data_IF_402622297148
#
_entry.id   IF_402622297148
#
_cell.length_a   1.000
_cell.length_b   1.000
_cell.length_c   1.000
_cell.angle_alpha   90.00
_cell.angle_beta   90.00
_cell.angle_gamma   90.00
#
_symmetry.space_group_name_H-M   'P 1'
#
loop_
_entity.id
_entity.type
_entity.pdbx_description
1 polymer ?
#
# COMPACT_ATOMS: atom_id res chain seq x y z
N UNK A 1 -16.59 -21.51 -9.87
CA UNK A 1 -15.81 -21.34 -11.35
C UNK A 1 -15.88 -21.75 -12.14
N UNK A 2 -15.51 -23.06 -12.10
CA UNK A 2 -15.46 -24.20 -13.47
C UNK A 2 -16.75 -23.98 -14.02
N UNK A 3 -18.16 -24.23 -12.96
CA UNK A 3 -19.50 -24.28 -13.62
C UNK A 3 -19.96 -23.21 -14.19
N UNK A 4 -19.31 -22.03 -14.00
CA UNK A 4 -19.94 -20.55 -14.53
C UNK A 4 -19.19 -20.83 -15.82
N UNK A 5 -17.91 -20.87 -16.10
CA UNK A 5 -16.97 -20.95 -17.15
C UNK A 5 -17.87 -21.77 -18.64
N UNK A 6 -18.30 -22.72 -17.87
CA UNK A 6 -19.06 -24.00 -18.87
C UNK A 6 -20.16 -23.40 -19.01
N UNK A 7 -21.09 -22.91 -18.46
CA UNK A 7 -22.36 -22.33 -18.17
C UNK A 7 -22.56 -21.54 -19.53
N UNK A 8 -21.55 -20.11 -19.12
CA UNK A 8 -21.86 -19.02 -19.42
C UNK A 8 -21.04 -18.92 -21.10
N UNK A 9 -19.62 -19.84 -21.00
CA UNK A 9 -18.51 -19.23 -22.21
C UNK A 9 -18.49 -20.61 -23.17
N UNK A 10 -18.98 -21.41 -22.35
CA UNK A 10 -18.68 -23.06 -22.58
C UNK A 10 -17.43 -24.13 -22.78
N UNK A 11 -16.36 -22.93 -21.98
CA UNK A 11 -14.58 -23.19 -21.81
C UNK A 11 -14.54 -22.73 -20.94
N UNK A 12 -13.26 -23.70 -20.33
CA UNK A 12 -12.24 -22.82 -19.20
C UNK A 12 -11.46 -22.09 -20.02
N UNK A 13 -10.77 -20.68 -19.18
CA UNK A 13 -10.35 -19.45 -19.12
C UNK A 13 -8.94 -20.20 -18.87
N UNK A 14 -7.73 -20.14 -20.25
CA UNK A 14 -6.31 -20.45 -19.75
C UNK A 14 -5.82 -19.54 -18.63
N UNK A 15 -5.90 -18.54 -18.24
CA UNK A 15 -4.83 -17.71 -17.49
C UNK A 15 -6.63 -17.16 -16.49
N UNK A 16 -6.00 -17.61 -15.13
CA UNK A 16 -6.64 -16.94 -14.15
C UNK A 16 -5.55 -16.19 -13.17
N UNK A 17 -6.12 -14.76 -12.91
CA UNK A 17 -5.41 -14.19 -11.86
C UNK A 17 -6.05 -14.23 -10.60
N UNK A 18 -4.83 -14.42 -9.26
CA UNK A 18 -5.45 -14.92 -8.09
C UNK A 18 -5.12 -13.10 -7.75
N UNK A 19 -6.13 -12.03 -7.36
CA UNK A 19 -6.03 -10.61 -6.50
C UNK A 19 -6.75 -9.80 -5.53
N UNK A 20 -6.68 -8.75 -5.39
CA UNK A 20 -7.95 -8.51 -4.31
C UNK A 20 -7.74 -8.67 -2.75
N UNK A 21 -7.40 -8.12 -2.15
CA UNK A 21 -6.50 -7.57 -0.65
C UNK A 21 -5.41 -8.00 -0.71
N UNK A 22 -5.12 -8.76 -0.04
CA UNK A 22 -3.41 -9.49 0.03
C UNK A 22 -3.99 -10.81 -0.13
N UNK A 23 -4.13 -12.01 -1.14
CA UNK A 23 -3.95 -13.22 -1.28
C UNK A 23 -3.32 -14.19 -0.17
N UNK A 24 -2.24 -13.85 0.29
CA UNK A 24 -1.27 -14.73 1.14
C UNK A 24 -1.62 -14.60 2.32
N UNK A 25 -2.49 -13.90 3.07
CA UNK A 25 -3.13 -13.75 4.31
C UNK A 25 -4.00 -15.23 4.48
N UNK A 26 -4.29 -15.60 3.98
CA UNK A 26 -5.50 -17.04 3.95
C UNK A 26 -4.42 -18.22 3.14
N UNK A 27 -3.23 -18.52 3.77
CA UNK A 27 -2.40 -19.67 3.30
C UNK A 27 -3.10 -21.18 2.58
N UNK A 28 -4.25 -21.68 3.97
CA UNK A 28 -4.70 -22.88 3.59
C UNK A 28 -5.51 -22.57 2.30
N UNK A 29 -6.52 -21.41 2.50
CA UNK A 29 -7.51 -21.20 1.34
C UNK A 29 -6.68 -21.05 0.05
N UNK A 30 -5.84 -20.12 -0.13
CA UNK A 30 -4.74 -19.70 -1.34
C UNK A 30 -4.21 -21.28 -1.76
N UNK A 31 -4.10 -22.01 -0.71
CA UNK A 31 -2.82 -23.28 -1.39
C UNK A 31 -4.49 -24.48 -2.13
N UNK A 32 -5.55 -24.29 -1.46
CA UNK A 32 -6.71 -25.09 -1.71
C UNK A 32 -7.39 -24.77 -2.88
N UNK A 33 -7.20 -23.49 -3.33
CA UNK A 33 -7.71 -22.54 -4.27
C UNK A 33 -6.60 -22.89 -5.82
N UNK A 34 -5.39 -23.18 -5.75
CA UNK A 34 -4.21 -23.23 -7.12
C UNK A 34 -4.58 -24.50 -7.12
N UNK A 35 -4.43 -26.09 -6.16
CA UNK A 35 -4.47 -26.93 -5.68
C UNK A 35 -5.90 -27.40 -6.56
N UNK A 36 -6.87 -27.02 -6.57
CA UNK A 36 -8.25 -27.14 -6.77
C UNK A 36 -8.34 -26.66 -8.54
N UNK A 37 -7.70 -25.21 -9.01
CA UNK A 37 -7.67 -24.66 -10.30
C UNK A 37 -6.39 -25.87 -10.97
N UNK A 38 -5.53 -25.82 -10.40
CA UNK A 38 -4.57 -27.19 -10.73
C UNK A 38 -5.23 -28.56 -11.70
N UNK A 39 -5.65 -29.03 -10.71
CA UNK A 39 -6.39 -30.38 -10.90
C UNK A 39 -7.61 -30.36 -12.20
N UNK A 40 -8.18 -29.35 -12.05
CA UNK A 40 -9.21 -28.50 -13.23
C UNK A 40 -8.22 -28.23 -14.64
N UNK A 41 -7.32 -28.42 -14.74
CA UNK A 41 -6.79 -28.31 -15.72
C UNK A 41 -6.87 -26.91 -16.28
N UNK A 42 -6.26 -25.74 -15.36
CA UNK A 42 -6.20 -23.99 -15.37
C UNK A 42 -5.09 -23.93 -16.00
N UNK A 43 -4.33 -23.57 -17.38
CA UNK A 43 -3.02 -23.90 -17.87
C UNK A 43 -2.33 -22.56 -16.86
N UNK A 44 -2.76 -21.29 -16.34
CA UNK A 44 -2.11 -20.30 -15.89
C UNK A 44 -2.54 -19.77 -14.58
N UNK A 45 -1.95 -20.18 -13.73
CA UNK A 45 -2.90 -19.88 -12.43
C UNK A 45 -1.69 -18.50 -12.26
N UNK A 46 -1.85 -17.44 -12.00
CA UNK A 46 -1.13 -16.05 -11.74
C UNK A 46 -1.38 -15.71 -10.17
N UNK A 47 -0.76 -15.64 -8.99
CA UNK A 47 -0.70 -14.44 -7.91
C UNK A 47 -0.41 -13.47 -8.42
N UNK A 48 -0.99 -12.85 -7.72
CA UNK A 48 -0.91 -10.76 -7.81
C UNK A 48 -0.35 -10.76 -5.48
N UNK A 49 0.42 -10.32 -5.62
CA UNK A 49 0.91 -10.20 -4.05
C UNK A 49 2.02 -9.20 -3.98
N UNK A 50 1.62 -8.21 -2.16
CA UNK A 50 3.00 -7.70 -1.58
C UNK A 50 3.94 -8.47 -1.68
N UNK A 51 3.88 -9.80 -1.38
CA UNK A 51 5.03 -10.37 -1.61
C UNK A 51 5.54 -10.77 0.71
N UNK A 52 4.90 -9.96 1.31
CA UNK A 52 5.48 -9.81 2.21
C UNK A 52 5.43 -11.46 3.25
N UNK A 53 4.56 -12.26 3.25
CA UNK A 53 3.89 -13.25 3.65
C UNK A 53 4.80 -14.43 3.22
N UNK A 54 5.11 -14.79 1.74
CA UNK A 54 5.87 -15.36 0.86
C UNK A 54 7.37 -15.23 1.52
N UNK A 55 7.81 -13.99 1.79
CA UNK A 55 9.54 -14.14 2.75
C UNK A 55 9.13 -13.65 3.90
N UNK A 56 7.93 -14.20 4.82
CA UNK A 56 7.88 -14.77 6.31
C UNK A 56 7.95 -16.19 6.67
N UNK A 57 7.33 -16.73 5.27
CA UNK A 57 6.96 -18.54 5.54
C UNK A 57 7.92 -18.77 4.65
N UNK A 58 9.06 -19.74 4.90
CA UNK A 58 9.88 -20.16 4.15
C UNK A 58 9.57 -21.11 3.56
N UNK A 59 8.57 -22.11 3.78
CA UNK A 59 7.89 -23.58 3.02
C UNK A 59 6.57 -22.94 1.92
N UNK A 60 6.15 -21.34 2.37
CA UNK A 60 4.99 -20.81 1.57
C UNK A 60 4.95 -21.43 -0.24
N UNK A 61 6.03 -20.55 -0.35
CA UNK A 61 6.62 -20.73 -2.12
C UNK A 61 6.87 -21.87 -3.10
N UNK A 62 7.50 -22.37 -1.81
CA UNK A 62 7.55 -24.43 -2.34
C UNK A 62 5.97 -25.16 -2.19
N UNK A 63 5.42 -24.73 -1.42
CA UNK A 63 4.11 -25.06 -0.83
C UNK A 63 2.87 -24.60 -1.98
N UNK A 64 2.97 -23.56 -2.49
CA UNK A 64 2.28 -23.00 -3.82
C UNK A 64 2.79 -23.43 -5.16
N UNK A 65 3.91 -23.85 -5.46
CA UNK A 65 4.74 -24.50 -6.42
C UNK A 65 4.34 -25.95 -6.35
N UNK A 66 4.24 -26.64 -5.43
CA UNK A 66 3.71 -27.91 -5.15
C UNK A 66 2.11 -28.05 -5.67
N UNK A 67 1.26 -26.98 -5.36
CA UNK A 67 0.20 -26.54 -5.19
C UNK A 67 -0.39 -26.43 -6.67
N UNK A 68 1.09 -26.30 -7.64
CA UNK A 68 0.71 -25.97 -9.39
C UNK A 68 0.69 -24.39 -9.66
N UNK A 69 0.58 -23.47 -8.59
CA UNK A 69 1.06 -22.12 -8.97
C UNK A 69 2.49 -21.99 -10.29
N UNK A 70 1.84 -21.00 -11.47
CA UNK A 70 2.58 -20.70 -12.53
C UNK A 70 3.06 -19.57 -13.16
N UNK A 71 2.58 -18.24 -12.01
CA UNK A 71 3.18 -17.44 -12.03
C UNK A 71 3.25 -16.33 -10.81
N UNK A 72 3.99 -15.35 -9.98
CA UNK A 72 3.85 -14.80 -9.57
C UNK A 72 3.83 -13.32 -9.66
N UNK A 73 3.32 -12.55 -9.73
CA UNK A 73 3.44 -10.99 -9.51
C UNK A 73 3.53 -10.63 -8.28
N UNK A 74 5.12 -9.73 -8.14
CA UNK A 74 5.48 -9.50 -6.92
C UNK A 74 5.30 -7.99 -6.79
N UNK A 75 4.63 -7.34 -6.28
CA UNK A 75 4.93 -5.74 -6.13
C UNK A 75 6.04 -5.29 -4.92
N UNK A 76 7.35 -4.94 -5.31
CA UNK A 76 8.48 -4.14 -4.38
C UNK A 76 8.31 -2.51 -4.26
N UNK A 77 7.40 -2.61 -3.33
CA UNK A 77 6.63 -0.91 -2.85
C UNK A 77 7.84 -0.25 -2.76
N UNK A 78 9.20 -0.73 -2.41
CA UNK A 78 10.50 0.46 -2.40
C UNK A 78 11.47 -0.06 -2.30
N UNK A 79 12.58 0.02 -2.37
CA UNK A 79 13.73 -0.75 -1.88
C UNK A 79 14.52 -0.14 -0.65
N UNK A 80 14.78 0.90 -0.31
CA UNK A 80 14.79 1.67 1.03
C UNK A 80 13.53 1.01 1.97
N UNK A 81 14.21 0.58 3.36
CA UNK A 81 13.79 -0.43 3.87
C UNK A 81 12.49 0.97 4.93
N UNK A 82 13.39 1.99 5.27
CA UNK A 82 12.59 3.28 5.97
C UNK A 82 11.54 3.40 5.12
N UNK A 83 11.58 3.82 3.65
CA UNK A 83 10.79 4.21 3.20
C UNK A 83 9.63 3.17 3.11
N UNK A 84 10.23 1.88 2.48
CA UNK A 84 8.82 1.02 2.94
C UNK A 84 8.52 0.62 4.24
N UNK A 85 8.51 1.11 5.42
CA UNK A 85 8.00 1.21 6.47
C UNK A 85 7.29 2.98 6.74
N UNK A 86 7.75 3.37 6.14
CA UNK A 86 6.61 4.96 6.25
C UNK A 86 5.63 4.81 5.51
N UNK A 87 5.66 4.13 4.32
CA UNK A 87 4.47 3.99 3.05
C UNK A 87 3.65 2.23 3.49
N UNK A 88 4.29 1.55 4.08
CA UNK A 88 3.39 0.28 4.55
C UNK A 88 3.24 -0.39 5.62
N UNK A 89 4.16 1.01 6.83
CA UNK A 89 4.03 0.45 7.89
C UNK A 89 4.77 -1.08 8.09
N UNK A 90 5.60 -1.74 7.12
CA UNK A 90 6.42 -3.23 7.08
C UNK A 90 7.53 -2.88 6.68
N UNK A 91 8.47 -3.51 7.61
CA UNK A 91 9.99 -4.03 6.63
C UNK A 91 9.44 -4.82 4.85
N UNK A 92 10.38 -4.13 4.15
CA UNK A 92 10.66 -4.24 3.10
C UNK A 92 11.54 -5.80 2.98
N UNK A 93 12.45 -6.63 3.71
CA UNK A 93 13.23 -7.51 4.04
C UNK A 93 12.40 -8.77 3.26
N UNK A 94 11.09 -9.11 4.24
CA UNK A 94 10.16 -10.29 3.83
C UNK A 94 10.29 -10.34 1.81
N UNK A 95 9.81 -9.10 1.56
CA UNK A 95 9.70 -9.08 -0.01
C UNK A 95 10.78 -9.28 -0.67
N UNK A 96 11.45 -8.72 -0.31
CA UNK A 96 13.23 -8.96 -1.12
C UNK A 96 13.23 -10.54 -1.27
N UNK A 97 13.46 -11.01 0.20
CA UNK A 97 13.37 -12.64 0.46
C UNK A 97 12.24 -13.42 -0.26
N UNK A 98 11.14 -12.75 -0.65
CA UNK A 98 9.95 -13.80 -1.40
C UNK A 98 10.50 -13.23 -3.14
N UNK A 99 11.09 -11.94 -3.40
CA UNK A 99 11.75 -12.23 -4.78
C UNK A 99 12.99 -13.61 -4.90
N UNK A 100 14.11 -13.35 -3.86
CA UNK A 100 14.87 -13.84 -4.10
C UNK A 100 14.09 -15.99 -4.10
N UNK A 101 13.70 -16.30 -3.33
CA UNK A 101 12.82 -17.62 -3.04
C UNK A 101 12.20 -17.42 -4.53
N UNK A 102 11.42 -17.74 -4.78
CA UNK A 102 10.37 -16.96 -6.18
C UNK A 102 10.90 -17.33 -7.45
N UNK A 103 12.60 -16.51 -7.81
CA UNK A 103 13.45 -16.62 -8.65
C UNK A 103 14.10 -17.68 -8.40
N UNK A 104 14.20 -18.81 -7.48
CA UNK A 104 14.99 -19.60 -7.37
C UNK A 104 13.89 -21.15 -7.34
N UNK A 105 12.44 -21.19 -7.53
CA UNK A 105 11.55 -21.90 -7.76
C UNK A 105 11.05 -22.11 -9.53
N UNK A 106 10.38 -23.45 -9.70
CA UNK A 106 9.56 -23.16 -10.67
C UNK A 106 8.91 -22.14 -11.32
N UNK A 107 8.63 -20.90 -10.60
CA UNK A 107 7.07 -20.51 -10.62
C UNK A 107 7.47 -19.14 -11.31
N UNK A 108 7.06 -18.93 -12.28
CA UNK A 108 7.42 -17.77 -13.63
C UNK A 108 7.22 -16.34 -12.58
N UNK A 109 8.47 -15.54 -12.48
CA UNK A 109 8.03 -14.30 -11.06
C UNK A 109 8.34 -13.12 -12.41
N UNK A 110 7.10 -11.77 -12.04
CA UNK A 110 7.46 -10.56 -12.28
C UNK A 110 7.19 -9.79 -11.36
N UNK A 111 8.52 -8.64 -11.59
CA UNK A 111 8.62 -8.10 -10.00
C UNK A 111 7.80 -6.84 -10.92
N UNK A 112 6.81 -5.78 -9.94
CA UNK A 112 6.22 -4.84 -10.29
C UNK A 112 6.38 -3.50 -9.48
N UNK A 113 6.29 -2.61 -9.87
CA UNK A 113 7.06 -1.52 -8.67
C UNK A 113 6.04 -0.15 -9.31
N UNK A 114 5.37 0.91 -8.03
CA UNK A 114 4.74 2.30 -8.73
C UNK A 114 5.45 2.81 -8.28
N UNK A 115 5.57 3.92 -9.56
CA UNK A 115 6.67 4.83 -9.48
C UNK A 115 5.86 5.90 -8.85
N UNK A 116 6.22 6.96 -7.81
CA UNK A 116 5.57 7.63 -7.11
C UNK A 116 6.34 8.78 -7.08
N UNK A 117 5.71 10.33 -7.70
CA UNK A 117 6.80 11.49 -7.37
C UNK A 117 6.80 11.93 -6.15
N UNK A 118 8.01 12.53 -5.83
CA UNK A 118 8.04 12.44 -3.95
C UNK A 118 8.24 11.21 -3.42
N UNK A 119 7.69 10.24 -3.45
CA UNK A 119 8.23 8.95 -2.82
C UNK A 119 9.06 8.07 -3.42
N UNK A 120 8.45 6.92 -4.28
CA UNK A 120 8.89 6.10 -4.74
C UNK A 120 9.49 6.92 -6.46
N UNK A 121 10.53 7.22 -6.43
CA UNK A 121 11.22 7.78 -7.63
C UNK A 121 12.24 7.24 -8.35
N UNK A 122 13.31 7.55 -9.68
CA UNK A 122 14.19 6.58 -10.17
C UNK A 122 15.36 6.12 -9.55
N UNK A 123 15.40 6.63 -8.84
CA UNK A 123 16.75 6.20 -8.15
C UNK A 123 16.15 4.75 -6.41
N UNK A 124 14.83 4.89 -6.45
CA UNK A 124 14.34 3.65 -5.64
C UNK A 124 14.59 2.99 -6.94
N UNK A 125 13.47 2.88 -8.03
CA UNK A 125 13.26 2.43 -9.31
C UNK A 125 14.88 1.97 -9.55
N UNK A 126 15.86 2.38 -9.95
CA UNK A 126 17.46 1.96 -10.13
C UNK A 126 17.72 1.17 -9.01
N UNK A 127 17.80 0.98 -7.93
CA UNK A 127 18.10 0.46 -6.59
C UNK A 127 17.59 -1.05 -6.36
N UNK A 128 16.23 -0.76 -6.77
CA UNK A 128 14.98 -2.38 -7.40
C UNK A 128 15.99 -2.97 -9.03
N UNK A 129 16.21 -2.13 -9.50
CA UNK A 129 16.61 -2.64 -10.85
C UNK A 129 17.91 -3.48 -10.65
N UNK A 130 18.95 -2.92 -9.73
CA UNK A 130 20.32 -3.78 -9.11
C UNK A 130 20.07 -4.73 -8.74
N UNK A 131 19.29 -4.85 -7.54
CA UNK A 131 18.98 -5.64 -6.67
C UNK A 131 18.27 -7.08 -7.78
N UNK A 132 17.52 -6.92 -8.09
CA UNK A 132 16.97 -7.93 -9.38
C UNK A 132 17.60 -8.33 -10.36
N UNK A 133 18.94 -7.39 -10.74
CA UNK A 133 19.90 -8.08 -11.86
C UNK A 133 20.87 -8.94 -10.86
N UNK A 134 21.29 -8.29 -9.56
CA UNK A 134 22.38 -9.38 -8.93
C UNK A 134 21.73 -10.54 -8.63
N UNK A 135 20.40 -11.09 -8.27
CA UNK A 135 20.10 -12.40 -8.09
C UNK A 135 19.51 -12.99 -9.85
N UNK A 136 19.37 -12.28 -10.92
CA UNK A 136 18.82 -12.85 -12.12
C UNK A 136 18.49 -11.55 -13.15
N UNK A 137 19.43 -11.25 -14.36
CA UNK A 137 19.11 -10.49 -14.92
C UNK A 137 17.49 -10.38 -16.20
N UNK A 138 17.22 -11.82 -16.27
CA UNK A 138 16.24 -11.89 -16.76
C UNK A 138 14.86 -11.97 -16.23
N UNK A 139 14.67 -11.61 -14.90
CA UNK A 139 13.76 -11.07 -13.93
C UNK A 139 13.17 -9.95 -15.00
N UNK A 140 11.79 -10.54 -15.52
CA UNK A 140 10.77 -9.21 -15.91
C UNK A 140 10.34 -8.20 -14.54
N UNK A 141 10.47 -6.99 -15.15
CA UNK A 141 10.16 -6.05 -14.33
C UNK A 141 9.66 -4.60 -14.86
N UNK A 142 8.49 -4.65 -13.94
CA UNK A 142 7.41 -3.59 -14.77
C UNK A 142 7.23 -2.27 -13.46
N UNK A 143 7.85 -0.99 -14.16
CA UNK A 143 6.93 0.16 -13.49
C UNK A 143 5.74 0.67 -14.17
N UNK A 144 4.97 0.53 -13.18
CA UNK A 144 3.58 1.18 -13.40
C UNK A 144 3.70 2.76 -12.64
N UNK A 145 2.56 3.63 -13.51
CA UNK A 145 2.81 5.13 -13.28
C UNK A 145 1.55 4.79 -11.73
N UNK A 146 1.90 5.66 -10.87
CA UNK A 146 0.81 6.16 -9.78
C UNK A 146 -0.49 6.62 -10.62
N UNK A 147 -1.54 6.53 -9.86
CA UNK A 147 -3.03 7.06 -10.50
C UNK A 147 -3.56 7.65 -9.86
N UNK A 148 -3.54 8.88 -9.30
CA UNK A 148 -4.40 9.62 -7.81
C UNK A 148 -5.52 9.02 -7.97
N UNK A 149 -6.21 9.05 -9.06
CA UNK A 149 -8.12 9.07 -9.00
C UNK A 149 -8.24 7.14 -8.40
N UNK A 150 -7.38 6.44 -8.16
CA UNK A 150 -7.94 5.60 -8.03
C UNK A 150 -6.95 4.96 -6.35
N UNK A 151 -6.29 6.08 -5.76
CA UNK A 151 -5.97 5.58 -4.63
C UNK A 151 -6.93 6.53 -3.41
N UNK A 152 -6.75 5.88 -2.57
CA UNK A 152 -8.11 5.90 -1.16
C UNK A 152 -7.72 7.31 -1.06
N UNK A 153 -6.21 8.36 -1.08
CA UNK A 153 -5.74 9.31 -0.49
C UNK A 153 -4.77 9.63 -1.70
N UNK A 154 -5.51 11.10 -1.83
CA UNK A 154 -4.42 12.51 -2.47
C UNK A 154 -3.19 12.26 -2.04
N UNK A 155 -2.10 11.36 -2.91
CA UNK A 155 -0.98 11.30 -1.67
C UNK A 155 0.20 11.94 -2.61
N UNK A 156 0.38 11.27 -4.18
CA UNK A 156 1.26 12.42 -5.05
C UNK A 156 0.64 12.69 -6.06
N UNK A 157 1.09 13.13 -7.11
CA UNK A 157 0.86 13.22 -8.66
C UNK A 157 0.66 11.99 -9.34
N UNK A 158 -0.28 12.29 -10.64
CA UNK A 158 0.24 11.53 -11.61
C UNK A 158 1.97 12.21 -11.93
N UNK A 159 3.27 11.14 -12.47
CA UNK A 159 4.32 10.91 -12.47
C UNK A 159 4.38 11.52 -14.32
N UNK A 160 5.07 12.73 -14.32
CA UNK A 160 5.26 13.03 -16.07
C UNK A 160 5.52 12.15 -16.69
N UNK A 161 5.38 12.31 -18.38
CA UNK A 161 6.42 11.18 -19.08
C UNK A 161 7.89 10.80 -18.84
N UNK A 162 8.53 11.92 -18.61
CA UNK A 162 9.86 12.46 -18.56
C UNK A 162 10.37 11.30 -17.24
N UNK A 163 9.78 11.57 -16.26
CA UNK A 163 10.07 10.88 -14.85
C UNK A 163 9.57 9.09 -15.06
N UNK A 164 8.95 9.11 -15.93
CA UNK A 164 8.80 7.19 -16.11
C UNK A 164 10.14 6.99 -17.22
N UNK A 165 10.16 7.91 -18.33
CA UNK A 165 11.12 7.68 -19.34
C UNK A 165 12.74 7.59 -18.91
N UNK A 166 12.44 8.31 -17.68
CA UNK A 166 14.42 8.27 -16.82
C UNK A 166 14.27 7.23 -16.26
N UNK A 167 13.37 6.73 -15.47
CA UNK A 167 13.44 5.69 -14.71
C UNK A 167 13.14 4.57 -15.13
N UNK A 168 12.70 4.42 -16.35
CA UNK A 168 12.88 3.01 -17.50
C UNK A 168 14.20 3.09 -17.84
N UNK A 169 14.90 4.66 -18.29
CA UNK A 169 16.63 4.27 -18.40
C UNK A 169 17.30 3.89 -17.65
N UNK A 170 17.15 4.42 -16.42
CA UNK A 170 18.06 3.50 -15.63
C UNK A 170 18.08 2.15 -15.05
N UNK A 171 16.59 1.93 -14.69
CA UNK A 171 16.41 -0.16 -14.87
C UNK A 171 16.78 -0.39 -15.84
N UNK A 172 16.27 -0.23 -16.97
CA UNK A 172 17.13 -1.30 -18.69
C UNK A 172 18.46 -0.82 -18.43
N UNK A 173 19.36 -0.58 -17.61
CA UNK A 173 21.23 -0.86 -18.05
C UNK A 173 21.18 -1.91 -17.24
N UNK A 174 20.56 -2.28 -16.38
CA UNK A 174 20.22 -3.87 -15.68
C UNK A 174 19.71 -4.51 -16.36
N UNK A 175 18.60 -4.53 -16.27
CA UNK A 175 17.04 -5.29 -16.35
C UNK A 175 16.69 -5.32 -17.79
N UNK A 176 17.32 -5.57 -19.12
CA UNK A 176 17.03 -5.53 -20.16
C UNK A 176 15.30 -5.95 -20.43
N UNK A 177 15.05 -6.66 -19.64
CA UNK A 177 13.29 -6.96 -19.80
C UNK A 177 12.32 -6.07 -19.04
N UNK A 178 13.21 -5.03 -18.82
CA UNK A 178 11.92 -3.97 -18.14
C UNK A 178 11.36 -3.29 -19.23
N UNK A 179 9.90 -3.16 -18.69
CA UNK A 179 8.67 -2.51 -19.45
C UNK A 179 8.34 -1.16 -18.48
N UNK A 180 8.01 -0.31 -18.96
CA UNK A 180 6.89 0.66 -18.11
C UNK A 180 5.65 0.06 -18.88
N UNK A 181 5.12 0.54 -17.99
CA UNK A 181 3.33 1.20 -18.28
C UNK A 181 2.51 2.13 -18.66
N UNK A 182 1.86 2.48 -19.98
CA UNK A 182 1.52 3.67 -20.15
C UNK A 182 -0.01 3.70 -19.59
N UNK A 183 -0.68 2.77 -19.06
CA UNK A 183 -1.98 2.53 -17.97
C UNK A 183 -1.89 1.42 -17.32
N UNK A 184 -3.28 0.70 -16.83
CA UNK A 184 -3.12 -0.29 -15.72
C UNK A 184 -3.56 -1.47 -16.41
N UNK A 185 -4.19 -1.57 -17.72
CA UNK A 185 -4.05 -2.17 -18.70
C UNK A 185 -2.94 -2.96 -19.23
N UNK A 186 -2.49 -4.02 -19.88
CA UNK A 186 -1.71 -4.57 -19.93
C UNK A 186 -1.52 -4.34 -21.62
N UNK A 187 0.31 -4.05 -21.50
CA UNK A 187 0.69 -3.72 -23.25
C UNK A 187 0.95 -5.13 -24.06
N UNK A 188 1.22 -4.92 -25.24
CA UNK A 188 0.48 -6.35 -26.02
C UNK A 188 -0.47 -6.71 -26.19
N UNK A 189 -1.18 -7.25 -27.64
CA UNK A 189 -2.11 -6.59 -27.77
C UNK A 189 -3.53 -6.88 -27.05
N UNK A 190 -4.04 -6.03 -26.46
CA UNK A 190 -5.09 -5.84 -25.37
C UNK A 190 -6.38 -6.47 -26.37
N UNK A 191 -6.74 -7.66 -25.63
CA UNK A 191 -7.96 -8.30 -26.33
C UNK A 191 -9.12 -7.50 -26.36
N UNK A 192 -9.97 -7.36 -27.51
CA UNK A 192 -11.10 -6.29 -27.20
C UNK A 192 -11.60 -6.34 -25.81
N UNK A 193 -12.19 -5.05 -25.26
CA UNK A 193 -12.23 -5.06 -23.60
C UNK A 193 -13.50 -5.78 -23.74
N UNK A 194 -13.44 -7.03 -22.85
CA UNK A 194 -14.35 -7.77 -22.45
C UNK A 194 -15.54 -6.87 -21.94
N UNK A 195 -16.48 -6.69 -22.43
CA UNK A 195 -17.84 -6.00 -22.33
C UNK A 195 -18.51 -6.76 -21.01
N UNK A 196 -18.27 -7.60 -20.61
CA UNK A 196 -18.87 -8.44 -20.00
C UNK A 196 -18.42 -9.79 -19.23
N UNK A 197 -18.31 -9.41 -18.01
CA UNK A 197 -17.93 -10.97 -16.61
C UNK A 197 -18.86 -11.97 -16.05
N UNK A 198 -18.05 -12.57 -15.10
CA UNK A 198 -19.20 -13.39 -14.37
C UNK A 198 -18.47 -13.60 -12.82
N UNK A 199 -19.59 -12.77 -11.87
CA UNK A 199 -19.30 -12.62 -10.85
C UNK A 199 -19.58 -14.11 -9.93
N UNK A 200 -18.87 -14.65 -9.49
CA UNK A 200 -19.07 -16.14 -9.09
C UNK A 200 -19.13 -15.57 -7.46
N UNK A 201 -19.84 -15.91 -6.47
CA UNK A 201 -20.17 -15.42 -5.00
C UNK A 201 -19.93 -16.32 -4.09
N UNK A 202 -19.08 -16.11 -2.51
CA UNK A 202 -19.07 -17.41 -1.23
C UNK A 202 -20.35 -18.48 -1.52
N UNK A 203 -21.56 -18.19 -1.99
CA UNK A 203 -22.73 -18.58 -1.66
C UNK A 203 -23.17 -19.45 -2.60
N UNK A 204 -21.90 -19.79 -3.88
CA UNK A 204 -21.96 -20.04 -5.12
C UNK A 204 -22.61 -19.55 -6.16
N UNK A 205 -23.45 -18.60 -5.87
CA UNK A 205 -24.08 -18.15 -6.87
C UNK A 205 -23.17 -17.26 -7.80
N UNK A 206 -24.27 -16.99 -8.98
CA UNK A 206 -23.32 -16.23 -10.14
C UNK A 206 -24.41 -15.45 -10.53
N UNK A 207 -23.20 -14.12 -10.91
CA UNK A 207 -24.01 -13.37 -11.81
C UNK A 207 -23.35 -12.47 -12.62
N UNK A 208 -24.08 -12.35 -14.30
CA UNK A 208 -23.43 -11.87 -15.20
C UNK A 208 -23.44 -10.54 -14.89
N UNK A 209 -22.09 -9.54 -15.29
CA UNK A 209 -22.04 -8.32 -15.09
C UNK A 209 -21.35 -7.73 -16.37
N UNK A 210 -21.77 -6.23 -17.14
CA UNK A 210 -21.19 -5.42 -17.62
C UNK A 210 -20.48 -4.48 -16.73
N UNK A 211 -19.91 -4.06 -18.37
CA UNK A 211 -19.55 -2.31 -17.45
C UNK A 211 -20.14 -1.30 -17.35
N UNK A 212 -22.16 -1.52 -17.32
CA UNK A 212 -22.68 -0.64 -16.53
C UNK A 212 -22.66 -1.32 -15.15
N UNK A 213 -22.71 -2.51 -15.07
CA UNK A 213 -22.54 -2.42 -13.54
C UNK A 213 -21.37 -2.37 -12.51
N UNK A 214 -20.28 -2.65 -13.83
CA UNK A 214 -19.04 -1.93 -12.69
C UNK A 214 -18.96 -0.93 -12.44
N UNK A 215 -19.88 0.32 -13.12
CA UNK A 215 -20.07 1.41 -13.34
C UNK A 215 -20.76 1.76 -12.37
N UNK A 216 -21.85 1.27 -12.35
CA UNK A 216 -22.51 1.39 -11.03
C UNK A 216 -21.84 0.67 -9.45
N UNK A 217 -21.26 -0.19 -9.72
CA UNK A 217 -20.84 -0.72 -8.67
C UNK A 217 -19.26 0.31 -8.36
N UNK A 218 -18.68 0.52 -9.11
CA UNK A 218 -17.17 1.79 -8.65
C UNK A 218 -18.37 2.98 -8.33
N UNK A 219 -19.83 3.37 -8.44
CA UNK A 219 -20.21 4.94 -8.12
C UNK A 219 -20.73 4.60 -6.67
N UNK A 220 -21.25 3.61 -6.21
CA UNK A 220 -21.52 3.19 -4.94
C UNK A 220 -20.57 2.77 -4.10
N UNK A 221 -19.20 1.97 -4.47
CA UNK A 221 -18.17 2.34 -3.60
C UNK A 221 -17.63 3.94 -3.55
N UNK A 222 -17.50 4.79 -4.75
CA UNK A 222 -17.26 6.11 -4.44
C UNK A 222 -18.11 6.97 -3.68
N UNK A 223 -19.08 6.48 -3.82
CA UNK A 223 -20.54 7.32 -3.45
C UNK A 223 -19.92 7.18 -1.43
N UNK A 224 -19.28 6.59 -1.04
CA UNK A 224 -18.72 6.75 -0.07
C UNK A 224 -17.74 7.43 0.67
N UNK A 225 -17.15 8.39 -0.47
CA UNK A 225 -16.04 9.46 -0.24
C UNK A 225 -15.73 9.39 -1.59
N UNK A 226 -15.24 10.80 -2.76
CA UNK A 226 -15.87 12.00 -2.22
C UNK A 226 -16.64 12.39 -3.54
N UNK A 227 -16.99 14.24 -3.45
CA UNK A 227 -17.39 14.81 -4.45
C UNK A 227 -16.02 15.23 -5.72
N UNK A 228 -16.16 15.27 -6.53
CA UNK A 228 -15.35 15.98 -7.99
C UNK A 228 -14.57 17.22 -7.27
N UNK A 229 -13.64 17.40 -7.61
CA UNK A 229 -12.76 18.77 -6.89
C UNK A 229 -11.19 19.44 -8.16
N UNK A 230 -11.74 20.66 -7.92
CA UNK A 230 -10.94 21.73 -8.58
C UNK A 230 -9.28 21.47 -9.39
N UNK A 231 -8.98 22.58 -9.87
CA UNK A 231 -7.67 23.04 -10.06
C UNK A 231 -6.74 23.82 -8.72
N UNK A 232 -8.30 24.16 -7.54
CA UNK A 232 -7.26 24.98 -6.45
C UNK A 232 -6.86 23.97 -5.46
N UNK A 233 -7.72 22.75 -5.59
CA UNK A 233 -7.66 22.02 -4.25
C UNK A 233 -6.27 20.98 -4.40
N UNK A 234 -5.48 20.89 -5.41
CA UNK A 234 -4.18 20.55 -5.69
C UNK A 234 -3.17 21.34 -5.24
N UNK A 235 -3.39 22.38 -4.51
CA UNK A 235 -2.65 23.69 -4.17
C UNK A 235 -2.54 22.97 -2.49
N UNK A 236 -3.97 22.94 -2.15
CA UNK A 236 -4.30 22.28 -0.74
C UNK A 236 -3.03 21.12 -0.17
N UNK A 237 -3.22 20.13 -1.53
CA UNK A 237 -2.45 19.19 -1.24
C UNK A 237 -1.15 18.68 -1.45
N UNK A 238 -0.34 20.26 -2.08
CA UNK A 238 0.91 19.84 -1.83
C UNK A 238 1.88 19.97 -0.15
N UNK A 239 0.99 20.13 0.67
CA UNK A 239 1.23 20.64 1.96
C UNK A 239 1.33 19.07 2.32
N UNK A 240 0.77 17.86 2.22
CA UNK A 240 0.68 16.87 2.25
C UNK A 240 1.54 15.99 2.27
N UNK A 241 2.09 16.12 0.43
CA UNK A 241 2.89 15.51 0.10
C UNK A 241 4.37 16.33 0.76
N UNK A 242 4.75 17.56 0.78
CA UNK A 242 5.89 18.54 1.78
C UNK A 242 6.11 17.77 2.69
N UNK A 243 5.25 17.63 3.50
CA UNK A 243 4.79 17.04 4.85
C UNK A 243 5.47 15.25 4.97
N UNK A 244 4.82 14.33 4.21
CA UNK A 244 5.10 13.24 3.90
C UNK A 244 6.68 13.23 3.58
N UNK A 245 7.61 13.79 2.84
CA UNK A 245 7.97 13.93 2.20
C UNK A 245 9.69 14.39 3.11
N UNK A 246 9.30 15.43 3.87
CA UNK A 246 10.02 16.08 4.78
C UNK A 246 10.43 14.89 5.66
N UNK A 247 9.12 13.96 6.21
CA UNK A 247 9.56 13.05 7.41
C UNK A 247 9.96 11.44 6.87
N UNK A 248 10.06 11.72 5.62
CA UNK A 248 11.16 10.44 5.21
C UNK A 248 12.59 10.72 5.32
N UNK A 249 12.63 12.16 5.14
CA UNK A 249 14.45 13.10 5.50
C UNK A 249 14.70 13.10 6.84
N UNK A 250 14.13 12.74 7.51
CA UNK A 250 14.32 12.82 8.77
C UNK A 250 14.71 11.27 9.51
N UNK A 251 13.86 10.42 8.64
CA UNK A 251 14.41 8.68 9.03
C UNK A 251 16.23 9.05 8.92
N UNK A 252 16.69 9.89 8.33
CA UNK A 252 18.14 9.69 7.30
C UNK A 252 19.05 10.61 8.09
N UNK A 253 18.65 11.37 9.03
CA UNK A 253 18.93 12.41 9.79
C UNK A 253 19.23 12.02 11.57
N UNK A 254 18.25 11.34 12.07
CA UNK A 254 17.91 11.37 13.33
C UNK A 254 18.99 10.59 14.23
N UNK A 255 20.02 9.61 13.16
CA UNK A 255 20.84 9.00 13.42
C UNK A 255 21.81 9.64 14.52
N UNK A 256 21.62 11.02 14.82
CA UNK A 256 22.49 11.77 15.51
C UNK A 256 21.65 12.64 16.49
N UNK A 257 22.08 12.40 17.64
CA UNK A 257 21.85 13.25 18.98
C UNK A 257 21.23 14.51 19.04
N UNK A 258 20.02 14.40 19.69
CA UNK A 258 19.29 15.63 20.96
C UNK A 258 19.55 14.58 21.84
N UNK A 259 20.46 15.72 22.70
CA UNK A 259 20.94 15.51 24.22
C UNK A 259 20.42 15.81 24.42
N UNK A 260 19.68 15.70 26.15
CA UNK A 260 18.87 16.02 27.03
C UNK A 260 18.81 18.10 27.43
N UNK A 261 18.04 18.20 26.33
CA UNK A 261 17.62 19.84 26.26
C UNK A 261 16.99 20.32 27.80
N UNK A 262 17.24 21.55 28.74
CA UNK A 262 16.74 21.67 29.71
C UNK A 262 15.74 22.35 29.75
N UNK A 263 14.91 21.86 30.65
CA UNK A 263 13.34 23.03 31.11
C UNK A 263 12.13 23.39 30.14
N UNK A 264 11.60 22.64 30.14
CA UNK A 264 10.05 22.75 29.12
C UNK A 264 8.91 21.83 29.85
N UNK A 265 8.38 22.39 31.03
CA UNK A 265 7.33 21.73 31.94
C UNK A 265 5.88 22.15 31.56
N UNK A 266 5.67 23.22 30.27
CA UNK A 266 4.41 23.54 30.05
C UNK A 266 4.91 24.25 28.70
N UNK A 267 3.14 24.05 28.20
CA UNK A 267 3.55 24.62 26.53
C UNK A 267 2.18 23.63 25.71
N UNK A 268 2.18 24.19 24.03
CA UNK A 268 1.38 23.37 23.41
C UNK A 268 1.88 22.93 22.74
N UNK A 269 0.95 21.04 22.27
CA UNK A 269 1.60 20.47 21.54
C UNK A 269 1.08 21.01 19.88
N UNK A 270 1.86 20.69 18.97
CA UNK A 270 1.05 20.94 17.51
C UNK A 270 0.78 19.46 17.18
N UNK A 271 -0.51 19.51 17.04
CA UNK A 271 -1.09 18.33 16.25
C UNK A 271 -1.99 18.58 15.09
N UNK A 272 -0.94 17.95 13.99
CA UNK A 272 -1.44 18.09 12.51
C UNK A 272 -1.98 16.75 11.90
N UNK A 273 -2.88 17.34 10.84
CA UNK A 273 -3.74 16.44 10.39
C UNK A 273 -4.04 16.61 8.79
N UNK A 274 -4.13 15.00 8.08
CA UNK A 274 -3.81 14.85 6.86
C UNK A 274 -5.00 15.42 6.21
N UNK A 275 -5.06 15.34 4.69
CA UNK A 275 -6.64 16.17 4.36
C UNK A 275 -7.76 15.12 4.57
N UNK A 276 -7.50 13.88 4.19
CA UNK A 276 -8.41 12.85 4.72
C UNK A 276 -9.21 13.13 6.16
N UNK A 277 -8.74 13.54 7.39
CA UNK A 277 -9.26 14.52 7.92
C UNK A 277 -10.06 15.48 7.80
N UNK A 278 -9.62 16.49 7.07
CA UNK A 278 -10.08 17.33 6.82
C UNK A 278 -11.43 18.14 7.11
N UNK A 279 -12.43 16.96 6.50
CA UNK A 279 -14.02 17.19 6.50
C UNK A 279 -13.86 17.20 8.20
N UNK A 280 -13.66 16.12 9.03
CA UNK A 280 -14.12 16.13 10.65
C UNK A 280 -13.26 16.78 11.41
N UNK A 281 -12.25 17.38 11.02
CA UNK A 281 -11.15 18.94 12.13
C UNK A 281 -11.65 19.85 11.34
N UNK A 282 -12.21 20.20 10.61
CA UNK A 282 -12.24 21.53 9.39
C UNK A 282 -10.84 22.49 9.65
N UNK A 283 -9.55 21.82 10.11
CA UNK A 283 -7.88 22.03 10.20
C UNK A 283 -7.38 21.86 10.06
N UNK A 284 -5.90 21.89 9.49
CA UNK A 284 -4.75 20.74 8.98
C UNK A 284 -3.68 20.62 10.32
N UNK A 285 -4.19 21.77 11.21
CA UNK A 285 -3.30 21.23 12.80
C UNK A 285 -4.15 21.94 13.92
N UNK A 286 -3.76 21.86 14.75
CA UNK A 286 -4.24 22.43 16.16
C UNK A 286 -3.13 22.29 17.24
N UNK A 287 -3.38 23.61 18.15
CA UNK A 287 -2.64 23.63 19.04
C UNK A 287 -3.43 22.28 20.48
N UNK A 288 -2.55 22.21 21.32
CA UNK A 288 -3.36 21.32 22.30
C UNK A 288 -2.29 21.29 23.67
N UNK A 289 -3.27 22.46 24.83
CA UNK A 289 -2.03 22.54 25.85
C UNK A 289 -1.87 21.39 26.96
N UNK A 290 -0.73 21.65 26.96
CA UNK A 290 -0.30 20.21 28.16
C UNK A 290 0.51 20.57 29.09
N UNK A 291 -0.22 20.68 30.40
CA UNK A 291 -0.26 20.72 31.77
C UNK A 291 0.98 19.70 32.36
N UNK A 292 1.92 19.55 31.64
CA UNK A 292 3.09 18.70 31.76
C UNK A 292 3.12 17.50 30.56
N UNK A 293 4.25 16.32 31.27
CA UNK A 293 4.18 15.64 30.28
C UNK A 293 2.97 14.53 30.62
N UNK A 294 2.19 14.00 29.18
CA UNK A 294 1.45 13.35 28.60
C UNK A 294 1.83 11.95 27.37
N UNK A 295 0.83 11.41 27.48
CA UNK A 295 1.18 10.27 26.48
C UNK A 295 0.47 11.01 25.27
N UNK A 296 0.83 9.69 24.40
CA UNK A 296 0.26 9.89 22.71
C UNK A 296 -1.16 9.16 23.03
N UNK A 297 -1.47 8.73 23.67
CA UNK A 297 -3.13 7.86 24.07
C UNK A 297 -3.64 8.99 24.94
N UNK A 298 -2.96 9.63 25.43
CA UNK A 298 -3.98 11.04 26.45
C UNK A 298 -4.37 12.06 25.55
N UNK A 299 -3.64 12.46 24.54
CA UNK A 299 -3.24 12.95 23.38
C UNK A 299 -4.17 12.67 22.29
N UNK A 300 -4.45 11.86 21.95
CA UNK A 300 -5.59 10.86 21.51
C UNK A 300 -7.06 10.96 22.00
N UNK A 301 -7.30 10.50 22.88
CA UNK A 301 -8.34 11.01 23.74
C UNK A 301 -8.98 12.46 23.27
N UNK A 302 -8.03 13.31 24.06
CA UNK A 302 -8.90 14.73 24.19
C UNK A 302 -8.85 15.41 22.49
N UNK A 303 -8.47 14.50 21.49
CA UNK A 303 -8.38 14.92 19.99
C UNK A 303 -10.03 14.37 19.83
N UNK A 304 -10.35 12.88 20.19
CA UNK A 304 -11.41 12.56 20.04
C UNK A 304 -12.89 13.11 20.50
N UNK A 305 -12.49 13.38 22.37
CA UNK A 305 -13.34 14.29 22.83
C UNK A 305 -13.37 16.17 22.17
N UNK A 306 -12.47 16.20 21.66
CA UNK A 306 -12.93 17.49 20.88
C UNK A 306 -13.56 17.17 19.57
N UNK A 307 -13.31 16.03 18.70
CA UNK A 307 -13.49 16.33 17.44
C UNK A 307 -14.86 15.45 17.05
N UNK A 308 -15.29 14.87 18.66
CA UNK A 308 -16.51 13.58 18.30
C UNK A 308 -16.07 12.49 17.88
N UNK A 309 -16.95 11.85 18.30
CA UNK A 309 -17.16 10.08 17.87
C UNK A 309 -16.81 9.82 16.58
N UNK A 310 -17.48 10.29 15.45
CA UNK A 310 -17.21 10.17 14.34
C UNK A 310 -15.65 10.18 13.98
N UNK A 311 -14.78 11.35 14.57
CA UNK A 311 -13.44 11.24 14.18
C UNK A 311 -12.61 9.79 15.35
N UNK A 312 -12.96 9.69 16.49
CA UNK A 312 -13.00 8.86 17.26
C UNK A 312 -12.43 7.05 16.07
N UNK A 313 -14.09 6.97 16.01
CA UNK A 313 -14.21 6.15 14.94
C UNK A 313 -13.20 6.08 13.68
N UNK A 314 -13.27 6.84 13.20
CA UNK A 314 -12.14 7.31 11.88
C UNK A 314 -10.52 6.41 12.66
N UNK A 315 -10.12 7.14 13.49
CA UNK A 315 -8.71 6.56 13.70
C UNK A 315 -8.36 5.74 14.82
N UNK A 316 -9.20 5.47 15.48
CA UNK A 316 -8.98 4.68 16.82
C UNK A 316 -10.06 3.47 16.75
N UNK A 317 -9.17 1.85 17.64
CA UNK A 317 -9.88 1.25 17.38
C UNK A 317 -10.70 0.71 18.86
N UNK A 318 -11.92 0.37 18.81
CA UNK A 318 -12.15 0.73 20.26
C UNK A 318 -12.61 -1.38 20.44
N UNK A 319 -11.44 -2.01 20.91
CA UNK A 319 -11.58 -3.25 20.94
C UNK A 319 -12.05 -3.33 22.46
N UNK A 320 -13.23 -4.69 22.49
CA UNK A 320 -13.54 -4.97 23.86
C UNK A 320 -12.38 -5.78 25.11
N UNK A 321 -12.67 -5.82 26.16
CA UNK A 321 -11.86 -6.94 27.09
C UNK A 321 -10.66 -6.52 27.37
N UNK A 322 -9.73 -5.32 26.72
CA UNK A 322 -8.68 -5.11 27.91
C UNK A 322 -8.76 -3.66 27.64
N UNK A 323 -8.11 -2.35 28.63
CA UNK A 323 -8.45 -1.08 28.51
C UNK A 323 -7.12 -0.50 27.59
N UNK A 324 -6.94 -0.71 26.95
CA UNK A 324 -6.18 -0.33 25.44
C UNK A 324 -6.93 0.50 24.27
N UNK A 325 -6.51 1.57 24.18
CA UNK A 325 -6.97 2.30 23.21
C UNK A 325 -6.24 1.99 22.09
N UNK A 326 -5.88 1.62 20.48
CA UNK A 326 -4.73 1.78 19.92
C UNK A 326 -5.50 2.20 18.89
N UNK A 327 -4.50 2.63 17.66
CA UNK A 327 -4.49 3.12 16.24
C UNK A 327 -4.81 2.39 15.47
N UNK A 328 -6.11 2.43 14.17
CA UNK A 328 -6.18 2.09 13.12
C UNK A 328 -5.66 1.73 12.74
N UNK A 329 -5.21 0.38 11.76
CA UNK A 329 -4.11 0.35 10.88
C UNK A 329 -4.36 1.69 9.60
N UNK A 330 -5.34 1.70 9.24
CA UNK A 330 -4.90 2.91 8.03
C UNK A 330 -4.48 4.49 8.33
N UNK A 331 -3.79 4.26 9.95
CA UNK A 331 -3.08 5.65 10.20
C UNK A 331 -1.96 5.40 10.84
N UNK A 332 -0.80 5.87 10.67
CA UNK A 332 0.47 6.31 11.71
C UNK A 332 0.59 7.37 12.21
N UNK A 333 1.07 7.62 13.31
CA UNK A 333 1.39 8.76 14.06
C UNK A 333 3.22 9.13 14.13
N UNK A 334 3.75 9.95 14.07
CA UNK A 334 4.87 10.33 14.26
C UNK A 334 4.77 11.76 15.38
N UNK A 335 5.94 11.45 16.01
CA UNK A 335 6.53 12.25 16.93
C UNK A 335 7.58 12.90 16.73
N UNK A 336 7.91 14.16 16.51
CA UNK A 336 8.89 14.85 16.10
C UNK A 336 9.81 14.23 14.96
N UNK A 337 8.95 13.34 14.10
CA UNK A 337 9.31 13.23 12.81
C UNK A 337 9.60 11.33 13.19
N UNK A 338 9.26 10.84 14.77
CA UNK A 338 9.80 9.16 14.54
C UNK A 338 8.86 9.03 14.82
N UNK A 339 8.58 7.91 13.92
CA UNK A 339 7.32 6.54 13.98
C UNK A 339 7.01 6.23 15.30
N UNK A 340 5.51 6.32 15.72
CA UNK A 340 5.91 6.42 17.22
C UNK A 340 5.92 4.91 17.69
N UNK A 341 6.02 3.68 16.83
CA UNK A 341 5.80 2.21 16.22
C UNK A 341 7.44 1.88 16.91
N UNK A 342 8.31 3.10 16.59
CA UNK A 342 9.78 3.14 16.82
C UNK A 342 10.50 3.82 18.21
N UNK A 343 8.93 4.03 19.12
CA UNK A 343 9.26 4.31 20.61
C UNK A 343 8.29 3.63 21.08
N UNK A 344 7.62 4.29 22.36
CA UNK A 344 6.76 3.24 23.06
C UNK A 344 5.28 3.30 22.54
N UNK A 345 5.20 3.28 21.73
CA UNK A 345 3.84 3.39 21.17
C UNK A 345 3.02 4.41 21.16
N UNK A 346 1.97 4.41 21.94
CA UNK A 346 0.70 4.65 22.93
C UNK A 346 1.13 5.37 24.04
N UNK A 347 2.53 5.12 24.91
CA UNK A 347 3.06 5.42 25.84
C UNK A 347 4.16 5.99 26.06
N UNK A 348 4.29 6.70 25.06
CA UNK A 348 5.24 7.36 24.35
C UNK A 348 4.92 8.81 25.21
N UNK A 349 5.68 9.43 26.01
CA UNK A 349 5.75 10.86 26.72
C UNK A 349 5.82 11.81 25.43
N UNK A 350 4.63 12.96 25.56
CA UNK A 350 5.06 14.42 24.55
C UNK A 350 4.88 14.99 25.78
N UNK A 351 5.81 16.27 25.29
CA UNK A 351 6.09 17.09 26.32
C UNK A 351 5.33 18.79 25.43
N UNK A 352 5.23 20.07 26.12
CA UNK A 352 5.37 20.74 25.60
C UNK A 352 6.10 21.74 24.49
N UNK A 353 5.83 21.92 23.18
CA UNK A 353 6.79 22.56 21.81
C UNK A 353 7.06 21.13 21.32
N UNK A 354 6.58 19.90 21.26
CA UNK A 354 6.50 18.88 20.68
C UNK A 354 5.36 19.06 19.29
N UNK A 355 5.76 18.75 18.25
CA UNK A 355 5.09 18.48 16.86
C UNK A 355 4.44 16.83 16.63
N UNK A 356 3.05 15.86 16.99
CA UNK A 356 2.41 15.45 16.75
C UNK A 356 1.92 15.07 15.44
N UNK A 357 2.19 14.49 14.14
CA UNK A 357 1.66 14.30 12.73
C UNK A 357 0.81 12.96 13.16
N UNK A 358 -0.75 12.72 12.65
CA UNK A 358 -1.48 11.85 12.30
C UNK A 358 -1.63 11.94 10.70
N UNK A 359 -0.76 10.69 10.21
CA UNK A 359 -0.81 9.94 8.56
C UNK A 359 -1.28 9.20 8.82
N UNK A 360 -2.57 9.26 7.35
CA UNK A 360 -3.11 7.74 7.08
C UNK A 360 -2.63 7.57 6.30
N UNK A 361 -2.71 6.05 5.88
CA UNK A 361 -1.98 5.09 5.31
C UNK A 361 -2.00 5.29 3.89
N UNK A 362 -0.54 5.29 2.96
CA UNK A 362 -0.90 5.47 1.15
C UNK A 362 -1.50 3.86 0.82
N UNK A 363 -2.44 3.78 -0.11
CA UNK A 363 -3.25 2.85 -0.31
C UNK A 363 -3.06 3.02 -2.08
N UNK A 364 -2.20 2.56 -2.70
CA UNK A 364 -2.12 2.89 -4.48
C UNK A 364 -1.27 1.20 -4.31
N UNK A 365 -1.53 0.23 -5.24
CA UNK A 365 -1.28 -1.11 -4.86
C UNK A 365 -1.95 -1.80 -4.04
#
# INVERSE_FOLDING_TARGET
MEQACRTYYRTIPAKTLITGGEPTLDKDYLLGLVTGLHERAFSEIVLMTNGYALGTDEQYVAELEAAGLTEAHVDVKAFSDDLHRSYTGKSNQPVLKAVETLNASGIKLLVQTIYMPGLVEASEIEQIAQFLASINRDIRYRINPFVPIFAFEKVTRRPTLDEIERAYKLASQYLPNTIISRSCYREYPTPPPQKTWITVYPDLTTKRRGMEDQMQDRLSWLSHTRLCESKEDWQKEAWDFTLRHSLVGISETAARQSGPGEGKGSGSIKVKFPLSLHELTKTRWTDLDCCGPTTIEAVMKRLADHYGDTFRETILNTGGYSDGITIKRSFNVYLNGMNIKNLHGMQTEIRGGDELIILSWVSGG
#
